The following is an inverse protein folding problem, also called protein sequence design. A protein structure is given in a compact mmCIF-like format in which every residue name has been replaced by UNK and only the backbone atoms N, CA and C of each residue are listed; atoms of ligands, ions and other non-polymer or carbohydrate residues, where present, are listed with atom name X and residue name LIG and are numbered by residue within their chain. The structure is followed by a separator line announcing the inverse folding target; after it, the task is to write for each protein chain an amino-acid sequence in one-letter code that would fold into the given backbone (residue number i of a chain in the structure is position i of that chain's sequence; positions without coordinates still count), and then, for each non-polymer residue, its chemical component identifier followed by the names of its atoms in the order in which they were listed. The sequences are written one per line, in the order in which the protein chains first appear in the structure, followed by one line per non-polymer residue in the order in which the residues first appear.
data_IF_195882241888
#
_entry.id   IF_195882241888
#
_cell.length_a   1.000
_cell.length_b   1.000
_cell.length_c   1.000
_cell.angle_alpha   90.00
_cell.angle_beta   90.00
_cell.angle_gamma   90.00
#
_symmetry.space_group_name_H-M   'P 1'
#
loop_
_entity.id
_entity.type
_entity.pdbx_description
1 polymer ?
#
# COMPACT_ATOMS: atom_id res chain seq x y z
N UNK A 1 7.85 -13.38 6.88
CA UNK A 1 6.87 -13.06 7.06
C UNK A 1 6.02 -11.72 7.40
N UNK A 2 5.77 -11.09 6.73
CA UNK A 2 5.11 -9.48 6.87
C UNK A 2 3.69 -9.46 8.06
N UNK A 3 3.87 -8.98 8.98
CA UNK A 3 2.53 -9.21 10.27
C UNK A 3 1.57 -7.76 10.20
N UNK A 4 0.60 -7.42 10.53
CA UNK A 4 -0.12 -6.18 11.06
C UNK A 4 1.15 -5.43 11.86
N UNK A 5 1.90 -4.43 11.61
CA UNK A 5 2.84 -3.56 11.98
C UNK A 5 2.40 -1.97 11.45
N UNK A 6 2.79 -1.15 12.97
CA UNK A 6 2.32 0.42 12.70
C UNK A 6 4.01 1.06 11.71
N UNK A 7 3.32 2.01 11.62
CA UNK A 7 4.46 3.39 10.49
C UNK A 7 5.79 3.12 11.05
N UNK A 8 6.25 3.04 12.64
CA UNK A 8 7.63 2.95 13.39
C UNK A 8 8.36 1.58 12.71
N UNK A 9 7.42 0.45 12.71
CA UNK A 9 8.23 -0.84 12.34
C UNK A 9 8.26 -0.67 10.76
N UNK A 10 7.29 -0.64 9.97
CA UNK A 10 8.04 -0.47 8.46
C UNK A 10 9.08 0.67 8.06
N UNK A 11 8.83 1.11 8.99
CA UNK A 11 10.54 2.28 9.10
C UNK A 11 11.87 1.57 9.30
N UNK A 12 11.83 0.77 10.69
CA UNK A 12 12.60 0.16 11.13
C UNK A 12 12.96 -0.90 10.01
N UNK A 13 11.96 -1.88 9.35
CA UNK A 13 12.24 -2.99 8.88
C UNK A 13 12.79 -2.68 7.50
N UNK A 14 12.48 -1.58 7.14
CA UNK A 14 12.82 -0.71 5.62
C UNK A 14 14.27 -0.50 5.62
N UNK A 15 14.61 0.14 7.01
CA UNK A 15 16.21 0.35 7.14
C UNK A 15 17.24 -1.28 7.31
N UNK A 16 16.62 -2.21 7.79
CA UNK A 16 17.27 -3.21 8.32
C UNK A 16 17.31 -3.38 6.50
N UNK A 17 16.60 -3.53 5.94
CA UNK A 17 16.17 -3.94 4.86
C UNK A 17 16.80 -3.59 3.57
N UNK A 18 17.64 -2.61 3.48
CA UNK A 18 18.33 -1.75 2.90
C UNK A 18 19.20 -1.67 1.91
N UNK A 19 20.24 -2.38 3.06
CA UNK A 19 21.87 -3.16 2.40
C UNK A 19 21.20 -4.32 1.35
N UNK A 20 20.14 -5.05 1.17
CA UNK A 20 19.64 -5.69 0.70
C UNK A 20 19.03 -5.81 -0.70
N UNK A 21 18.25 -4.69 -0.46
CA UNK A 21 17.81 -3.86 -1.46
C UNK A 21 18.73 -3.49 -2.28
N UNK A 22 19.71 -2.73 -2.18
CA UNK A 22 20.78 -2.13 -2.15
C UNK A 22 22.04 -3.16 -3.87
N UNK A 23 22.00 -4.61 -3.28
CA UNK A 23 22.59 -5.14 -3.65
C UNK A 23 21.75 -5.62 -4.98
N UNK A 24 22.57 -5.65 -6.51
CA UNK A 24 22.07 -6.10 -7.34
C UNK A 24 21.68 -7.50 -7.92
N UNK A 25 22.19 -8.47 -6.94
CA UNK A 25 21.89 -10.15 -7.25
C UNK A 25 20.47 -10.07 -6.62
N UNK A 26 19.80 -9.30 -5.74
CA UNK A 26 19.00 -9.51 -5.06
C UNK A 26 17.78 -8.99 -5.84
N UNK A 27 16.27 -9.89 -5.73
CA UNK A 27 15.17 -9.19 -5.98
C UNK A 27 13.89 -9.11 -4.91
N UNK A 28 13.66 -8.09 -4.64
CA UNK A 28 12.45 -8.28 -3.82
C UNK A 28 11.11 -8.44 -4.45
N UNK A 29 9.99 -9.14 -3.84
CA UNK A 29 8.78 -9.68 -4.50
C UNK A 29 8.25 -9.38 -3.63
N UNK A 30 7.12 -7.98 -3.49
CA UNK A 30 6.01 -7.61 -2.88
C UNK A 30 4.54 -8.40 -2.95
N UNK A 31 4.10 -9.24 -2.29
CA UNK A 31 3.29 -9.64 -2.45
C UNK A 31 1.70 -8.96 -2.05
N UNK A 32 0.78 -8.26 -3.19
CA UNK A 32 -0.48 -7.28 -2.58
C UNK A 32 -1.50 -7.72 -3.74
N UNK A 33 -3.11 -8.11 -3.35
CA UNK A 33 -4.39 -7.55 -3.75
C UNK A 33 -4.24 -6.19 -3.29
N UNK A 34 -5.58 -5.69 -4.41
CA UNK A 34 -5.90 -4.35 -3.87
C UNK A 34 -7.12 -4.31 -3.31
N UNK A 35 -8.31 -3.40 -3.64
CA UNK A 35 -9.45 -3.29 -2.55
C UNK A 35 -10.29 -4.66 -2.96
N UNK A 36 -10.21 -5.28 -1.74
CA UNK A 36 -11.51 -6.36 -1.46
C UNK A 36 -12.92 -5.86 -1.08
N UNK A 37 -13.90 -5.31 -2.73
CA UNK A 37 -14.87 -4.23 -2.46
C UNK A 37 -16.27 -5.81 -1.76
N UNK A 38 -16.52 -4.56 -1.46
CA UNK A 38 -18.27 -5.24 -0.99
C UNK A 38 -18.52 -5.65 0.65
N UNK A 39 -20.16 -6.24 0.66
CA UNK A 39 -20.27 -6.62 1.98
C UNK A 39 -19.83 -7.30 2.68
N UNK A 40 -19.04 -8.45 2.20
CA UNK A 40 -18.47 -9.97 2.47
C UNK A 40 -17.30 -9.70 3.29
N UNK A 41 -16.27 -7.91 2.53
CA UNK A 41 -15.60 -7.75 3.15
C UNK A 41 -15.65 -6.40 4.11
N UNK A 42 -16.92 -5.91 4.38
CA UNK A 42 -16.79 -5.14 5.49
C UNK A 42 -16.65 -3.59 4.96
N UNK A 43 -16.32 -3.64 3.44
CA UNK A 43 -15.70 -2.06 2.86
C UNK A 43 -16.77 -1.98 1.48
N UNK A 44 -17.62 -1.00 1.27
CA UNK A 44 -18.30 -0.47 0.48
C UNK A 44 -18.28 1.39 0.39
N UNK A 45 -16.84 2.11 1.46
CA UNK A 45 -16.90 2.89 0.55
C UNK A 45 -17.17 3.51 -0.71
N UNK A 46 -17.50 4.41 -1.58
CA UNK A 46 -18.27 4.75 -1.96
C UNK A 46 -18.20 6.54 -2.55
N UNK A 47 -17.97 6.86 -3.30
CA UNK A 47 -18.14 8.38 -3.97
C UNK A 47 -19.09 8.54 -5.38
N UNK A 48 -19.92 8.57 -5.20
CA UNK A 48 -21.30 8.78 -6.36
C UNK A 48 -20.77 9.79 -7.46
N UNK A 49 -19.94 10.68 -6.82
CA UNK A 49 -19.83 11.88 -8.08
C UNK A 49 -18.70 10.84 -9.33
N UNK A 50 -18.06 9.26 -8.56
CA UNK A 50 -16.78 9.17 -9.82
C UNK A 50 -17.92 8.01 -10.76
N UNK A 51 -19.14 8.02 -10.64
CA UNK A 51 -19.94 6.68 -12.03
C UNK A 51 -20.01 5.68 -11.00
N UNK A 52 -20.26 4.34 -11.64
CA UNK A 52 -20.66 3.18 -11.19
C UNK A 52 -19.35 2.86 -10.01
N UNK A 53 -19.68 2.01 -9.78
CA UNK A 53 -19.10 1.31 -8.34
C UNK A 53 -17.62 0.76 -8.53
N UNK A 54 -17.25 0.23 -10.00
CA UNK A 54 -16.01 -0.71 -10.29
C UNK A 54 -15.01 0.70 -10.50
N UNK A 55 -16.34 1.94 -11.18
CA UNK A 55 -15.39 3.49 -11.85
C UNK A 55 -14.69 3.60 -10.20
N UNK A 56 -15.67 3.56 -9.27
CA UNK A 56 -15.32 4.34 -7.96
C UNK A 56 -13.64 3.24 -7.40
N UNK A 57 -14.01 2.22 -7.61
CA UNK A 57 -12.71 0.67 -7.43
C UNK A 57 -11.75 1.56 -7.49
N UNK A 58 -11.50 1.34 -9.51
CA UNK A 58 -10.70 1.75 -10.23
C UNK A 58 -9.55 3.17 -9.50
N UNK A 59 -10.70 3.87 -9.55
CA UNK A 59 -10.03 5.18 -9.17
C UNK A 59 -9.29 5.48 -8.03
N UNK A 60 -9.98 4.63 -7.22
CA UNK A 60 -8.91 4.26 -5.53
C UNK A 60 -8.27 3.78 -5.62
N UNK A 61 -8.50 2.35 -6.01
CA UNK A 61 -6.98 1.57 -6.53
C UNK A 61 -5.77 2.57 -7.26
N UNK A 62 -5.86 3.45 -7.94
CA UNK A 62 -4.82 3.92 -9.04
C UNK A 62 -4.77 4.82 -8.13
N UNK A 63 -5.47 5.53 -7.48
CA UNK A 63 -5.31 6.65 -6.56
C UNK A 63 -3.92 5.88 -5.60
N UNK A 64 -3.98 4.72 -4.90
CA UNK A 64 -2.76 3.91 -4.31
C UNK A 64 -1.22 3.42 -5.07
N UNK A 65 -1.59 2.95 -5.84
CA UNK A 65 -0.63 3.05 -7.22
C UNK A 65 0.24 4.04 -7.43
N UNK A 66 -0.17 5.44 -8.15
CA UNK A 66 0.33 6.24 -8.16
C UNK A 66 1.00 6.76 -6.95
N UNK A 67 0.11 6.95 -5.67
CA UNK A 67 1.06 7.19 -4.78
C UNK A 67 2.09 6.04 -4.48
N UNK A 68 2.40 5.18 -4.57
CA UNK A 68 3.38 3.57 -4.40
C UNK A 68 4.68 4.62 -5.50
N UNK A 69 4.24 4.62 -6.57
CA UNK A 69 5.25 5.22 -7.83
C UNK A 69 5.90 6.31 -7.24
N UNK A 70 5.59 7.01 -6.29
CA UNK A 70 6.01 8.43 -5.62
C UNK A 70 7.15 8.16 -4.97
N UNK A 71 7.42 7.03 -4.24
CA UNK A 71 8.39 6.24 -3.57
C UNK A 71 8.20 7.28 -2.00
N UNK A 72 7.22 7.98 -1.64
CA UNK A 72 6.66 8.56 -0.41
C UNK A 72 5.99 7.86 0.33
N UNK A 73 6.25 7.39 1.35
CA UNK A 73 5.87 6.42 2.62
C UNK A 73 4.78 7.33 3.22
N UNK A 74 4.88 8.49 3.46
CA UNK A 74 3.91 9.20 4.13
C UNK A 74 2.44 9.73 3.13
N UNK A 75 2.82 9.54 1.66
CA UNK A 75 1.54 9.89 1.25
C UNK A 75 0.55 8.61 0.80
N UNK A 76 1.37 7.40 1.11
CA UNK A 76 0.69 6.01 0.76
C UNK A 76 0.11 5.78 2.13
N UNK A 77 0.57 6.45 3.28
CA UNK A 77 0.32 5.91 4.88
C UNK A 77 -1.26 6.83 5.17
N UNK A 78 -1.24 8.14 4.45
CA UNK A 78 -2.29 8.98 4.50
C UNK A 78 -3.37 8.60 4.16
N UNK A 79 -3.19 8.18 2.46
CA UNK A 79 -4.08 7.76 1.95
C UNK A 79 -4.75 6.19 2.43
N UNK A 80 -4.11 5.24 2.97
CA UNK A 80 -4.72 4.43 3.89
C UNK A 80 -5.41 4.78 4.51
N UNK A 81 -5.00 5.73 5.91
CA UNK A 81 -5.68 6.52 6.69
C UNK A 81 -6.92 7.46 6.22
N UNK A 82 -7.08 7.95 5.03
CA UNK A 82 -8.00 8.05 5.08
C UNK A 82 -9.17 7.55 4.07
N UNK A 83 -8.88 6.96 3.64
CA UNK A 83 -9.72 5.96 2.42
C UNK A 83 -10.16 4.53 3.04
N UNK A 84 -9.12 3.75 3.70
CA UNK A 84 -8.98 2.82 4.31
C UNK A 84 -9.48 1.43 3.68
N UNK A 85 -8.58 1.38 2.56
CA UNK A 85 -8.63 0.76 1.11
C UNK A 85 -8.32 -0.97 1.78
N UNK A 86 -8.73 -1.74 1.50
CA UNK A 86 -8.71 -3.45 1.46
C UNK A 86 -7.13 -3.47 0.93
N UNK A 87 -6.20 -3.03 0.81
CA UNK A 87 -4.97 -3.73 0.55
C UNK A 87 -4.17 -4.36 1.31
N UNK A 88 -4.36 -5.85 0.99
CA UNK A 88 -3.63 -6.90 1.78
C UNK A 88 -2.21 -6.97 2.37
N UNK A 89 -1.35 -6.31 1.10
CA UNK A 89 -0.04 -6.31 1.16
C UNK A 89 0.23 -4.99 1.46
N UNK A 90 -0.83 -4.14 1.97
CA UNK A 90 0.08 -2.62 2.41
C UNK A 90 0.67 -2.17 3.47
N UNK A 91 1.12 -3.41 4.37
CA UNK A 91 2.72 -3.79 5.44
C UNK A 91 3.53 -3.72 4.60
N UNK A 92 4.01 -5.00 3.74
CA UNK A 92 4.81 -5.25 2.94
C UNK A 92 5.24 -3.95 2.14
N UNK A 93 3.98 -3.35 1.37
CA UNK A 93 4.23 -2.02 0.45
C UNK A 93 5.11 -1.03 1.36
N UNK A 94 4.37 -0.77 2.36
CA UNK A 94 4.97 0.18 3.41
C UNK A 94 6.44 0.24 3.82
N UNK A 95 7.09 -1.11 4.02
CA UNK A 95 7.97 -1.75 4.56
C UNK A 95 9.09 -0.75 3.32
N UNK A 96 8.69 -1.24 1.78
CA UNK A 96 9.45 -1.37 0.85
C UNK A 96 9.60 0.69 0.84
N UNK A 97 8.64 1.05 0.69
CA UNK A 97 8.48 2.40 0.76
C UNK A 97 9.61 2.87 1.60
N UNK A 98 9.47 2.93 2.47
CA UNK A 98 10.51 3.77 3.86
C UNK A 98 12.31 3.24 3.64
N UNK A 99 12.89 2.16 2.17
CA UNK A 99 13.80 1.78 2.13
C UNK A 99 14.28 3.42 1.91
N UNK A 100 15.57 3.80 2.41
CA UNK A 100 16.08 4.90 2.27
C UNK A 100 16.93 4.55 1.29
N UNK A 101 17.05 6.15 0.15
CA UNK A 101 18.38 6.13 -1.22
C UNK A 101 19.53 5.42 -0.49
#
# INVERSE_FOLDING_TARGET
MVGSISNDWEETYGKILAPYLADPQNLFVISSDFCHWGARFRYTYYEESHGPIYKWIEVLDKMGMDLIETLKPESFAEYLRKYNNTICGRHPIGVLLQVPD
#
